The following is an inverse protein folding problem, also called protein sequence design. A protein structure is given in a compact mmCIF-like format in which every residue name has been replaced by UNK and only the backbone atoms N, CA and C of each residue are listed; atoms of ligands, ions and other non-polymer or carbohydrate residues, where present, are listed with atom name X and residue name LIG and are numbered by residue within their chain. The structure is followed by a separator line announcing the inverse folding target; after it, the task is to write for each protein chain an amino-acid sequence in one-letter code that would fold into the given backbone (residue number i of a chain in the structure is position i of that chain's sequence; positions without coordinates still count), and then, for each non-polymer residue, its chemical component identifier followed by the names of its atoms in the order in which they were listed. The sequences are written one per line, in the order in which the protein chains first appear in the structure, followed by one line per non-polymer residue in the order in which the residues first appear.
data_IF_473943890492
#
_entry.id   IF_473943890492
#
_cell.length_a   1.000
_cell.length_b   1.000
_cell.length_c   1.000
_cell.angle_alpha   90.00
_cell.angle_beta   90.00
_cell.angle_gamma   90.00
#
_symmetry.space_group_name_H-M   'P 1'
#
loop_
_entity.id
_entity.type
_entity.pdbx_description
1 polymer ?
#
# COMPACT_ATOMS: atom_id res chain seq x y z
N UNK A 1 -11.19 -13.78 -30.64
CA UNK A 1 -9.95 -13.37 -30.07
C UNK A 1 -9.84 -14.03 -28.49
N UNK A 2 -10.04 -15.63 -28.27
CA UNK A 2 -10.04 -16.30 -27.04
C UNK A 2 -8.97 -16.88 -26.86
N UNK A 3 -8.73 -16.91 -26.17
CA UNK A 3 -7.52 -18.48 -26.14
C UNK A 3 -6.07 -17.63 -25.88
N UNK A 4 -5.68 -16.92 -24.60
CA UNK A 4 -4.44 -17.31 -24.08
C UNK A 4 -4.11 -17.15 -22.45
N UNK A 5 -5.32 -17.23 -21.97
CA UNK A 5 -5.46 -17.86 -20.16
C UNK A 5 -5.55 -19.04 -20.05
N UNK A 6 -4.63 -19.92 -20.67
CA UNK A 6 -4.57 -21.21 -20.17
C UNK A 6 -3.85 -20.50 -18.03
N UNK A 7 -4.57 -21.68 -16.97
CA UNK A 7 -4.50 -21.61 -16.11
C UNK A 7 -2.76 -21.71 -15.71
N UNK A 8 -1.86 -20.00 -15.47
CA UNK A 8 -0.72 -20.78 -14.49
C UNK A 8 -0.88 -21.17 -12.91
N UNK A 9 -0.68 -22.45 -12.70
CA UNK A 9 -0.48 -22.64 -11.43
C UNK A 9 0.32 -22.05 -10.90
N UNK A 10 0.32 -21.68 -9.27
CA UNK A 10 0.91 -21.44 -8.47
C UNK A 10 2.34 -21.52 -8.54
N UNK A 11 2.51 -22.73 -9.33
CA UNK A 11 3.89 -23.19 -8.79
C UNK A 11 4.32 -22.64 -10.15
N UNK A 12 3.97 -22.24 -11.47
CA UNK A 12 4.57 -22.13 -12.73
C UNK A 12 4.56 -20.34 -12.96
N UNK A 13 4.08 -20.14 -12.01
CA UNK A 13 4.37 -18.79 -12.41
C UNK A 13 5.80 -18.51 -11.07
N UNK A 14 6.22 -18.70 -10.10
CA UNK A 14 7.32 -18.87 -9.39
C UNK A 14 8.22 -19.37 -10.04
N UNK A 15 8.01 -20.85 -10.94
CA UNK A 15 9.32 -21.42 -11.81
C UNK A 15 9.43 -19.98 -13.13
N UNK A 16 8.52 -19.41 -13.57
CA UNK A 16 8.76 -18.64 -14.77
C UNK A 16 9.32 -17.18 -14.88
N UNK A 17 8.94 -16.66 -13.36
CA UNK A 17 9.26 -15.24 -13.08
C UNK A 17 11.03 -15.70 -12.22
N UNK A 18 11.04 -16.68 -11.84
CA UNK A 18 12.90 -17.07 -11.61
C UNK A 18 13.60 -17.44 -12.55
N UNK A 19 12.95 -18.38 -13.80
CA UNK A 19 13.93 -18.51 -15.00
C UNK A 19 14.01 -17.38 -15.85
N UNK A 20 13.04 -16.65 -16.30
CA UNK A 20 12.96 -15.29 -17.01
C UNK A 20 14.18 -14.51 -16.63
N UNK A 21 14.21 -14.50 -15.04
CA UNK A 21 15.62 -13.32 -14.63
C UNK A 21 16.90 -14.56 -14.79
N UNK A 22 16.81 -15.41 -14.50
CA UNK A 22 18.41 -16.37 -14.47
C UNK A 22 18.81 -16.47 -15.82
N UNK A 23 17.90 -16.50 -16.81
CA UNK A 23 18.50 -16.42 -18.48
C UNK A 23 19.00 -15.25 -18.99
N UNK A 24 18.27 -14.01 -18.74
CA UNK A 24 19.03 -12.74 -18.73
C UNK A 24 20.47 -12.32 -18.62
N UNK A 25 21.09 -13.45 -17.45
CA UNK A 25 22.19 -13.46 -16.75
C UNK A 25 23.50 -13.94 -17.05
N UNK A 26 23.35 -15.02 -18.12
CA UNK A 26 24.06 -16.14 -18.28
C UNK A 26 24.29 -15.56 -19.95
N UNK A 27 24.24 -14.70 -20.67
CA UNK A 27 25.16 -14.22 -21.89
C UNK A 27 25.83 -12.82 -21.87
N UNK A 28 26.45 -12.18 -21.08
CA UNK A 28 27.14 -11.28 -21.06
C UNK A 28 28.60 -11.45 -20.27
N UNK A 29 29.32 -12.13 -20.63
CA UNK A 29 30.93 -12.17 -20.51
C UNK A 29 31.26 -11.19 -20.63
N UNK A 30 31.23 -9.93 -20.45
CA UNK A 30 32.25 -8.65 -20.77
C UNK A 30 32.63 -8.31 -19.07
N UNK A 31 33.96 -8.51 -19.27
CA UNK A 31 35.16 -8.19 -18.27
C UNK A 31 34.28 -6.62 -17.35
N UNK A 32 33.90 -6.64 -16.17
CA UNK A 32 33.63 -5.52 -15.55
C UNK A 32 34.91 -5.01 -15.44
N UNK A 33 34.85 -3.43 -16.52
CA UNK A 33 35.47 -2.63 -15.86
C UNK A 33 35.16 -1.65 -14.95
N UNK A 34 35.88 -1.87 -13.51
CA UNK A 34 35.81 -1.01 -12.47
C UNK A 34 35.37 0.78 -13.28
N UNK A 35 34.05 1.16 -12.69
CA UNK A 35 33.81 2.23 -12.96
C UNK A 35 34.88 3.49 -12.32
N UNK A 36 35.36 3.84 -13.13
CA UNK A 36 36.69 5.00 -12.20
C UNK A 36 36.05 6.16 -11.99
N UNK A 37 34.67 6.35 -11.17
CA UNK A 37 34.12 7.65 -11.06
C UNK A 37 32.72 7.44 -10.44
N UNK A 38 32.57 8.78 -9.76
CA UNK A 38 30.79 8.73 -8.66
C UNK A 38 29.86 7.82 -9.31
N UNK A 39 29.21 7.30 -8.57
CA UNK A 39 27.71 6.63 -8.83
C UNK A 39 26.93 7.81 -9.33
N UNK A 40 26.81 8.06 -10.45
CA UNK A 40 25.68 8.97 -10.77
C UNK A 40 24.65 8.62 -11.88
N UNK A 41 25.03 7.75 -12.70
CA UNK A 41 23.94 6.93 -13.75
C UNK A 41 23.53 5.64 -13.53
N UNK A 42 22.76 5.22 -13.78
CA UNK A 42 22.19 3.82 -13.66
C UNK A 42 23.73 2.90 -14.70
N UNK A 43 24.12 3.63 -15.83
CA UNK A 43 25.14 2.95 -16.55
C UNK A 43 26.42 2.69 -16.07
N UNK A 44 26.66 3.87 -14.73
CA UNK A 44 28.40 3.76 -14.27
C UNK A 44 28.09 2.36 -12.81
N UNK A 45 27.25 2.17 -13.03
CA UNK A 45 26.72 0.92 -12.34
C UNK A 45 26.45 -0.64 -12.78
N UNK A 46 26.47 -0.56 -14.10
CA UNK A 46 26.33 -1.79 -15.35
C UNK A 46 24.81 -2.16 -15.41
N UNK A 47 23.67 -0.59 -15.19
CA UNK A 47 22.32 -1.20 -15.38
C UNK A 47 22.15 -0.35 -17.00
N UNK A 48 21.51 -1.07 -17.70
CA UNK A 48 20.87 -0.01 -18.23
C UNK A 48 19.66 0.32 -18.29
N UNK A 49 19.27 1.69 -18.86
CA UNK A 49 17.93 2.18 -18.74
C UNK A 49 16.96 1.45 -19.77
N UNK A 50 15.79 1.24 -19.54
CA UNK A 50 14.94 0.89 -20.50
C UNK A 50 13.18 1.84 -20.64
N UNK A 51 12.85 1.38 -21.97
CA UNK A 51 11.31 1.99 -22.30
C UNK A 51 10.35 1.46 -21.84
N UNK A 52 10.04 1.66 -20.64
CA UNK A 52 8.23 1.30 -19.75
C UNK A 52 7.44 1.78 -20.69
N UNK A 53 6.48 0.53 -21.70
CA UNK A 53 5.75 0.28 -21.85
C UNK A 53 4.73 -0.66 -21.49
N UNK A 54 4.69 -1.17 -20.58
CA UNK A 54 3.97 -2.03 -19.69
C UNK A 54 3.22 -1.06 -18.65
N UNK A 55 3.63 0.02 -17.69
CA UNK A 55 2.66 0.33 -16.80
C UNK A 55 3.77 0.84 -15.84
N UNK A 56 3.05 0.69 -14.60
CA UNK A 56 3.47 1.10 -13.25
C UNK A 56 3.92 0.27 -12.29
N UNK A 57 4.61 -0.81 -12.96
CA UNK A 57 5.02 -2.01 -12.18
C UNK A 57 6.22 -1.73 -11.41
N UNK A 58 5.76 -2.18 -9.86
CA UNK A 58 7.09 -1.72 -9.21
C UNK A 58 8.31 -2.45 -9.82
N UNK A 59 8.28 -4.05 -10.30
CA UNK A 59 9.88 -4.04 -11.22
C UNK A 59 10.37 -3.64 -12.16
N UNK A 60 9.76 -2.11 -12.86
CA UNK A 60 10.11 -1.13 -13.84
C UNK A 60 10.07 -0.19 -13.32
N UNK A 61 10.13 -0.10 -12.03
CA UNK A 61 10.07 1.44 -11.21
C UNK A 61 9.57 2.08 -11.14
N UNK A 62 8.14 1.64 -11.51
CA UNK A 62 6.58 2.47 -10.86
C UNK A 62 6.26 3.59 -12.00
N UNK A 63 6.03 4.29 -11.92
CA UNK A 63 6.09 5.58 -12.44
C UNK A 63 7.71 6.75 -12.81
N UNK A 64 7.61 7.51 -13.45
CA UNK A 64 8.56 8.92 -13.70
C UNK A 64 8.18 10.11 -12.70
N UNK A 65 8.60 10.24 -11.65
CA UNK A 65 8.46 11.44 -11.07
C UNK A 65 8.49 12.57 -11.95
N UNK A 66 6.92 13.58 -11.09
CA UNK A 66 7.37 14.89 -12.18
C UNK A 66 8.47 16.04 -11.63
N UNK A 67 9.21 16.88 -12.23
CA UNK A 67 10.19 17.62 -12.04
C UNK A 67 9.55 18.56 -10.56
N UNK A 68 8.63 18.83 -10.54
CA UNK A 68 8.10 19.76 -9.33
C UNK A 68 8.83 18.79 -8.14
N UNK A 69 8.03 17.23 -8.16
CA UNK A 69 8.14 16.28 -6.94
C UNK A 69 9.47 16.24 -6.40
N UNK A 70 10.56 15.81 -8.14
CA UNK A 70 12.47 15.85 -7.13
C UNK A 70 12.99 17.18 -6.66
N UNK A 71 12.38 18.38 -7.04
CA UNK A 71 12.53 19.94 -6.76
C UNK A 71 12.37 19.74 -5.26
N UNK A 72 10.93 19.42 -4.79
CA UNK A 72 10.43 19.43 -3.35
C UNK A 72 11.33 18.60 -2.13
N UNK A 73 11.75 17.40 -3.20
CA UNK A 73 12.43 16.03 -2.46
C UNK A 73 13.81 16.53 -2.26
N UNK A 74 14.59 17.00 -2.90
CA UNK A 74 15.76 17.97 -3.25
C UNK A 74 15.86 18.76 -2.29
N UNK A 75 14.74 19.90 -2.05
CA UNK A 75 14.99 20.97 -1.00
C UNK A 75 15.00 19.94 0.46
N UNK A 76 13.66 19.64 0.43
CA UNK A 76 13.58 18.45 1.97
C UNK A 76 15.01 17.99 2.56
N UNK A 77 15.80 17.39 1.53
CA UNK A 77 16.86 16.91 1.79
C UNK A 77 17.81 17.16 2.54
N UNK A 78 17.91 19.27 2.07
CA UNK A 78 18.65 19.82 3.03
C UNK A 78 18.47 19.79 4.40
N UNK A 79 17.53 19.30 5.22
CA UNK A 79 16.99 19.93 6.69
C UNK A 79 16.92 18.45 6.99
N UNK A 80 16.87 18.77 8.40
CA UNK A 80 16.57 17.44 9.44
C UNK A 80 15.49 18.35 10.33
N UNK A 81 14.08 17.07 10.31
CA UNK A 81 12.98 17.54 10.85
C UNK A 81 12.79 16.28 11.94
N UNK A 82 11.76 17.31 12.72
CA UNK A 82 10.98 15.43 13.69
C UNK A 82 9.97 14.99 13.09
N UNK A 83 10.41 13.56 13.22
CA UNK A 83 9.35 12.55 12.06
C UNK A 83 8.12 12.75 12.43
N UNK A 84 7.62 13.21 13.90
CA UNK A 84 5.79 12.57 14.35
C UNK A 84 5.27 14.06 14.01
N UNK A 85 6.15 15.49 13.79
CA UNK A 85 6.20 16.91 13.60
C UNK A 85 5.55 16.69 12.09
N UNK A 86 6.28 16.02 11.31
CA UNK A 86 6.25 15.91 9.98
C UNK A 86 5.23 15.25 9.79
N UNK A 87 4.95 14.26 10.17
CA UNK A 87 3.82 13.36 10.20
C UNK A 87 2.62 14.08 10.91
N UNK A 88 2.76 14.70 11.93
CA UNK A 88 1.13 15.56 12.56
C UNK A 88 0.75 16.56 10.75
N UNK A 89 1.89 17.21 10.38
CA UNK A 89 1.78 18.06 9.19
C UNK A 89 1.07 17.88 8.44
N UNK A 90 1.83 16.46 8.11
CA UNK A 90 1.21 15.87 6.52
C UNK A 90 0.15 15.09 6.49
N UNK A 91 -0.13 15.04 8.19
CA UNK A 91 -1.58 14.19 7.99
C UNK A 91 -2.77 15.45 8.01
N UNK A 92 -2.51 16.61 8.24
CA UNK A 92 -3.66 18.00 8.06
C UNK A 92 -3.40 18.02 7.21
N UNK A 93 -2.53 18.16 5.88
CA UNK A 93 -2.39 18.61 5.01
C UNK A 93 -3.18 17.66 3.80
N UNK A 94 -2.85 16.32 4.36
CA UNK A 94 -3.63 15.14 3.75
C UNK A 94 -5.09 15.31 3.58
N UNK A 95 -5.95 15.34 5.10
CA UNK A 95 -6.97 15.76 5.29
C UNK A 95 -7.47 17.24 4.71
N UNK A 96 -6.80 18.33 4.27
CA UNK A 96 -7.41 19.72 3.40
C UNK A 96 -7.48 19.13 2.16
N UNK A 97 -6.56 18.28 1.81
CA UNK A 97 -6.30 17.82 -0.08
C UNK A 97 -7.34 16.61 -0.65
N UNK A 98 -7.75 15.91 -0.02
CA UNK A 98 -8.48 14.80 0.51
C UNK A 98 -10.10 14.71 1.04
N UNK A 99 -10.26 15.55 1.61
CA UNK A 99 -11.31 15.03 2.71
C UNK A 99 -11.27 14.53 3.44
N UNK A 100 -10.78 13.72 3.69
CA UNK A 100 -10.36 12.22 4.27
C UNK A 100 -10.28 13.04 6.18
N UNK A 101 -11.04 12.68 6.99
CA UNK A 101 -10.38 12.75 8.14
C UNK A 101 -9.14 13.16 8.69
N UNK A 102 -8.16 12.36 7.93
CA UNK A 102 -6.85 12.42 8.46
C UNK A 102 -6.44 11.22 7.24
N UNK A 103 -4.70 11.25 7.06
CA UNK A 103 -4.48 10.58 6.09
C UNK A 103 -2.66 10.41 6.93
N UNK A 104 -1.37 9.30 6.67
CA UNK A 104 -0.26 8.67 6.89
C UNK A 104 -0.10 8.91 5.71
N UNK A 105 1.51 9.24 5.18
CA UNK A 105 2.48 8.97 4.31
C UNK A 105 3.03 7.34 5.18
N UNK A 106 3.26 6.25 4.10
CA UNK A 106 3.62 4.81 4.54
C UNK A 106 4.82 4.76 3.48
N UNK A 107 5.24 3.14 3.65
CA UNK A 107 6.10 3.07 2.56
C UNK A 107 5.64 2.15 1.47
N UNK A 108 5.02 2.85 0.68
CA UNK A 108 3.83 2.33 -0.63
C UNK A 108 3.01 1.97 -0.31
N UNK A 109 2.30 1.53 -1.11
CA UNK A 109 0.32 0.90 -0.40
C UNK A 109 0.63 -0.24 0.07
N UNK A 110 1.31 -1.02 -0.50
CA UNK A 110 1.83 -2.44 0.62
C UNK A 110 2.49 -1.99 2.37
N UNK A 111 2.89 -1.24 2.47
CA UNK A 111 2.91 -0.28 3.96
C UNK A 111 1.20 -0.10 4.44
N UNK A 112 0.96 0.77 3.87
CA UNK A 112 -0.39 1.37 4.36
C UNK A 112 -1.61 -0.16 4.59
N UNK A 113 -1.60 -0.82 4.14
CA UNK A 113 -2.08 -2.27 4.29
C UNK A 113 -1.89 -2.33 5.32
N UNK A 114 -0.39 -2.78 5.49
CA UNK A 114 0.01 -3.70 6.77
C UNK A 114 -0.25 -2.74 7.93
N UNK A 115 0.12 -1.27 7.78
CA UNK A 115 0.06 -0.34 9.03
C UNK A 115 -1.42 -0.37 9.35
N UNK A 116 -2.75 -0.21 8.36
CA UNK A 116 -4.24 -0.13 8.78
C UNK A 116 -4.58 -1.48 9.37
N UNK A 117 -4.03 -2.51 8.98
CA UNK A 117 -4.39 -4.09 9.47
C UNK A 117 -3.58 -4.07 11.02
N UNK A 118 -2.39 -3.66 10.96
CA UNK A 118 -2.32 -3.66 12.40
C UNK A 118 -2.63 -2.46 13.01
N UNK A 119 -3.38 -1.41 12.75
CA UNK A 119 -4.35 -0.43 13.67
C UNK A 119 -5.69 -1.46 13.78
N UNK A 120 -6.32 -1.98 12.73
CA UNK A 120 -7.64 -2.75 12.77
C UNK A 120 -7.01 -3.46 14.34
N UNK A 121 -6.32 -4.30 14.46
CA UNK A 121 -5.79 -5.20 15.15
C UNK A 121 -5.66 -5.11 16.23
N UNK A 122 -4.62 -4.19 16.30
CA UNK A 122 -4.05 -3.37 18.12
C UNK A 122 -4.21 -2.50 17.88
N UNK A 123 -4.87 -1.30 17.50
CA UNK A 123 -5.11 -0.29 17.57
C UNK A 123 -3.80 0.62 18.21
N UNK A 124 -3.86 1.72 19.09
CA UNK A 124 -2.86 2.48 19.65
C UNK A 124 -2.55 1.83 20.83
N UNK A 125 -2.88 0.21 21.58
CA UNK A 125 -2.99 -0.13 22.31
C UNK A 125 -0.87 -0.85 22.79
N UNK A 126 -0.26 -0.10 23.63
CA UNK A 126 1.01 -0.50 23.49
C UNK A 126 1.53 -1.81 23.44
N UNK A 127 0.43 -2.70 24.89
CA UNK A 127 1.01 -4.06 24.60
C UNK A 127 0.35 -5.02 23.50
N UNK A 128 -0.62 -4.82 23.26
CA UNK A 128 -1.22 -5.23 21.31
C UNK A 128 -0.44 -5.03 20.48
N UNK A 129 0.40 -3.98 20.20
CA UNK A 129 1.46 -3.62 19.38
C UNK A 129 2.72 -3.97 19.39
N UNK A 130 3.39 -4.14 21.03
CA UNK A 130 4.37 -4.94 20.89
C UNK A 130 4.39 -6.62 20.65
N UNK A 131 3.22 -7.39 20.43
CA UNK A 131 2.98 -8.44 20.43
C UNK A 131 2.39 -8.76 19.07
N UNK A 132 2.13 -7.85 18.42
CA UNK A 132 2.32 -8.28 16.28
C UNK A 132 4.02 -8.47 16.31
N UNK A 133 3.93 -9.80 15.40
CA UNK A 133 2.76 -10.21 14.63
C UNK A 133 2.22 -11.44 15.56
N UNK A 134 2.36 -11.71 16.69
CA UNK A 134 0.99 -12.79 17.57
C UNK A 134 0.15 -11.87 18.08
N UNK A 135 -0.65 -12.19 17.02
CA UNK A 135 -2.53 -11.92 17.45
C UNK A 135 -3.41 -12.49 18.69
N UNK A 136 -3.03 -13.69 19.90
CA UNK A 136 -3.26 -14.05 20.81
C UNK A 136 -4.70 -13.24 21.21
N UNK A 137 -5.63 -13.42 21.56
CA UNK A 137 -6.48 -12.62 22.44
C UNK A 137 -7.03 -11.18 21.51
N UNK A 138 -6.08 -11.20 20.13
CA UNK A 138 -6.72 -9.65 19.52
C UNK A 138 -7.90 -10.51 18.87
N UNK A 139 -9.09 -9.55 17.54
CA UNK A 139 -9.65 -9.74 16.82
C UNK A 139 -7.96 -9.78 15.68
N UNK A 140 -8.62 -10.86 14.62
CA UNK A 140 -7.18 -10.90 13.73
C UNK A 140 -7.68 -11.76 12.83
N UNK A 141 -9.18 -11.52 12.59
CA UNK A 141 -9.80 -12.12 11.09
C UNK A 141 -10.01 -10.62 10.20
N UNK A 142 -9.45 -11.12 8.89
CA UNK A 142 -9.43 -9.99 7.76
C UNK A 142 -10.63 -10.53 7.01
N UNK A 143 -11.86 -10.29 6.78
CA UNK A 143 -12.69 -10.36 6.52
C UNK A 143 -12.69 -10.25 4.60
N UNK A 144 -12.35 -10.99 3.51
CA UNK A 144 -12.48 -10.24 2.37
C UNK A 144 -13.35 -11.52 0.97
N UNK A 145 -13.75 -10.38 0.37
CA UNK A 145 -14.70 -11.66 -0.81
C UNK A 145 -13.48 -12.41 -1.48
N UNK A 146 -14.10 -13.49 -1.94
CA UNK A 146 -12.39 -14.29 -2.68
C UNK A 146 -12.70 -13.45 -4.22
N UNK A 147 -12.68 -12.80 -4.96
CA UNK A 147 -12.68 -12.24 -5.98
C UNK A 147 -11.56 -10.80 -5.53
N UNK A 148 -11.73 -10.46 -4.57
CA UNK A 148 -11.07 -9.65 -3.85
C UNK A 148 -9.48 -10.02 -3.43
N UNK A 149 -9.52 -11.30 -3.42
CA UNK A 149 -7.92 -11.82 -3.23
C UNK A 149 -6.76 -11.67 -4.51
N UNK A 150 -5.93 -10.99 -3.91
CA UNK A 150 -4.40 -10.64 -4.65
C UNK A 150 -3.38 -10.63 -4.24
N UNK A 151 -2.32 -10.88 -4.50
CA UNK A 151 -0.84 -11.26 -4.11
C UNK A 151 -0.38 -10.56 -2.87
N UNK A 152 -1.06 -8.96 -2.81
CA UNK A 152 -0.97 -8.03 -2.30
C UNK A 152 -1.46 -8.02 -0.86
N UNK A 153 -2.38 -9.11 -0.49
CA UNK A 153 -3.08 -8.86 0.44
C UNK A 153 -2.26 -9.60 1.62
N UNK A 154 -0.52 -10.33 0.97
CA UNK A 154 0.40 -10.50 2.33
C UNK A 154 0.59 -9.45 3.14
N UNK A 155 0.22 -8.23 2.17
CA UNK A 155 0.47 -7.23 3.47
C UNK A 155 0.00 -6.71 4.50
N UNK A 156 -1.48 -7.33 4.50
CA UNK A 156 -2.47 -7.74 5.59
C UNK A 156 -1.80 -8.98 6.92
N UNK A 157 -1.88 -10.25 5.27
CA UNK A 157 -1.40 -11.33 6.19
C UNK A 157 -0.09 -11.20 6.83
N UNK A 158 0.94 -10.77 6.46
CA UNK A 158 2.05 -10.87 7.24
C UNK A 158 2.33 -9.81 8.68
N UNK A 159 0.92 -9.28 9.30
CA UNK A 159 0.84 -8.73 10.47
C UNK A 159 0.16 -9.60 11.59
N UNK A 160 0.13 -11.44 10.89
CA UNK A 160 -0.35 -12.20 12.15
C UNK A 160 -2.12 -12.22 11.85
N UNK A 161 -2.62 -11.63 10.86
CA UNK A 161 -3.95 -11.33 10.45
C UNK A 161 -4.37 -12.62 9.09
N UNK A 162 -5.68 -13.06 9.56
CA UNK A 162 -5.72 -14.54 8.76
C UNK A 162 -6.61 -14.11 8.09
N UNK A 163 -6.61 -14.55 6.74
CA UNK A 163 -7.72 -13.89 5.32
C UNK A 163 -9.06 -15.30 5.70
N UNK A 164 -10.25 -14.42 5.56
CA UNK A 164 -10.89 -15.28 5.57
C UNK A 164 -12.37 -15.09 4.64
N UNK A 165 -12.12 -15.80 3.60
CA UNK A 165 -13.05 -15.98 2.48
C UNK A 165 -14.58 -15.59 2.35
N UNK A 166 -15.15 -14.77 2.24
CA UNK A 166 -16.77 -14.66 1.46
C UNK A 166 -16.95 -14.88 0.14
N UNK A 167 -18.08 -15.75 -0.16
CA UNK A 167 -18.41 -16.29 -1.74
C UNK A 167 -19.67 -15.06 -2.16
N UNK A 168 -20.16 -14.04 -1.01
CA UNK A 168 -21.63 -13.59 -1.51
C UNK A 168 -21.19 -12.61 -0.10
N UNK A 169 -22.02 -11.44 -0.17
CA UNK A 169 -22.87 -10.25 0.66
C UNK A 169 -23.39 -11.51 1.92
N UNK A 170 -24.03 -12.47 1.82
CA UNK A 170 -25.07 -12.70 3.45
C UNK A 170 -23.74 -14.05 3.27
N UNK A 171 -22.81 -14.18 2.85
CA UNK A 171 -21.80 -15.10 3.01
C UNK A 171 -20.91 -14.46 4.32
N UNK A 172 -20.77 -12.99 3.74
CA UNK A 172 -19.72 -12.10 4.39
C UNK A 172 -20.11 -11.85 5.78
N UNK A 173 -21.36 -11.49 5.88
CA UNK A 173 -22.33 -10.71 6.92
C UNK A 173 -22.34 -12.01 7.91
N UNK A 174 -22.80 -13.60 7.61
CA UNK A 174 -22.98 -14.56 8.15
C UNK A 174 -21.17 -14.71 8.98
N UNK A 175 -20.32 -14.44 8.14
CA UNK A 175 -19.20 -14.75 8.92
C UNK A 175 -18.63 -13.40 10.04
N UNK A 176 -18.71 -12.48 9.25
CA UNK A 176 -18.24 -11.00 9.75
C UNK A 176 -19.11 -11.13 11.71
N UNK A 177 -18.13 -11.21 12.43
CA UNK A 177 -17.61 -11.74 13.75
C UNK A 177 -17.10 -11.11 14.74
N UNK A 178 -16.91 -11.67 15.90
CA UNK A 178 -16.80 -10.80 16.99
C UNK A 178 -14.41 -10.71 16.65
N UNK A 179 -14.28 -11.70 15.87
CA UNK A 179 -12.61 -12.46 15.60
C UNK A 179 -12.54 -11.16 14.24
N UNK A 180 -13.15 -10.80 13.78
CA UNK A 180 -13.29 -10.03 12.62
C UNK A 180 -12.66 -8.84 12.86
N UNK A 181 -11.28 -8.13 12.67
CA UNK A 181 -10.97 -7.15 12.70
C UNK A 181 -10.91 -5.98 11.70
N UNK A 182 -11.35 -6.78 10.38
CA UNK A 182 -11.63 -5.70 9.48
C UNK A 182 -11.91 -6.32 8.28
N UNK A 183 -12.83 -5.99 7.11
CA UNK A 183 -13.32 -6.06 5.74
C UNK A 183 -12.17 -5.53 5.00
N UNK A 184 -11.92 -6.72 4.19
CA UNK A 184 -10.48 -5.56 3.25
C UNK A 184 -11.12 -5.76 1.23
N UNK A 185 -11.01 -5.14 0.91
CA UNK A 185 -11.74 -4.52 -0.39
C UNK A 185 -10.41 -4.30 -1.36
N UNK A 186 -10.79 -4.96 -2.71
CA UNK A 186 -10.06 -4.56 -3.74
C UNK A 186 -10.90 -4.06 -4.62
N UNK A 187 -10.13 -2.36 -4.90
CA UNK A 187 -11.16 -1.30 -5.24
C UNK A 187 -10.92 -1.86 -6.82
N UNK A 188 -10.42 -1.76 -7.27
CA UNK A 188 -10.21 -2.43 -8.92
C UNK A 188 -11.01 -3.33 -9.49
N UNK A 189 -11.75 -4.47 -8.82
CA UNK A 189 -12.91 -5.62 -9.00
C UNK A 189 -13.90 -5.48 -8.40
N UNK A 190 -14.63 -4.03 -8.02
CA UNK A 190 -15.53 -3.95 -7.89
C UNK A 190 -16.37 -3.81 -8.69
N UNK A 191 -15.93 -3.04 -9.66
CA UNK A 191 -16.97 -3.31 -11.24
C UNK A 191 -17.53 -5.03 -11.23
N UNK A 192 -16.49 -6.07 -10.88
CA UNK A 192 -17.11 -7.33 -11.68
C UNK A 192 -18.45 -7.60 -10.90
N UNK A 193 -19.11 -6.75 -10.41
CA UNK A 193 -20.68 -7.16 -10.00
C UNK A 193 -20.89 -8.14 -8.86
N UNK A 194 -19.98 -9.35 -8.48
CA UNK A 194 -19.67 -10.48 -7.48
C UNK A 194 -20.10 -10.00 -5.99
N UNK A 195 -19.91 -8.71 -5.61
CA UNK A 195 -19.91 -8.02 -4.39
C UNK A 195 -20.34 -6.53 -4.69
N UNK A 196 -20.92 -5.46 -4.01
CA UNK A 196 -21.05 -4.01 -4.07
C UNK A 196 -20.19 -3.53 -3.10
N UNK A 197 -19.50 -2.21 -3.08
CA UNK A 197 -18.82 -1.47 -2.19
C UNK A 197 -20.02 -1.13 -1.10
N UNK A 198 -21.23 -0.66 -1.79
CA UNK A 198 -22.31 -0.86 -0.55
C UNK A 198 -23.27 -1.55 0.25
N UNK A 199 -22.73 -2.73 -0.21
CA UNK A 199 -23.13 -4.04 0.55
C UNK A 199 -22.01 -4.52 1.77
N UNK A 200 -21.13 -4.11 0.92
CA UNK A 200 -19.57 -4.21 2.28
C UNK A 200 -19.70 -3.63 3.21
N UNK A 201 -20.03 -1.78 3.03
CA UNK A 201 -19.94 -0.69 4.16
C UNK A 201 -21.26 -1.53 4.95
N UNK A 202 -22.14 -1.98 4.06
CA UNK A 202 -23.60 -1.67 5.25
C UNK A 202 -23.42 -2.94 6.05
N UNK A 203 -22.53 -3.78 5.75
CA UNK A 203 -22.16 -5.38 6.70
C UNK A 203 -21.30 -4.90 7.74
N UNK A 204 -20.23 -3.87 7.25
CA UNK A 204 -19.54 -3.10 8.16
C UNK A 204 -19.79 -2.22 9.15
N UNK A 205 -20.78 -1.19 8.98
CA UNK A 205 -21.19 -0.63 10.04
C UNK A 205 -22.35 -1.50 10.58
N UNK A 206 -23.22 -2.26 10.51
CA UNK A 206 -24.06 -3.13 10.76
C UNK A 206 -23.28 -3.64 11.71
N UNK A 207 -21.60 -4.60 11.79
CA UNK A 207 -21.45 -5.25 12.38
C UNK A 207 -20.43 -4.15 13.91
N UNK A 208 -19.72 -2.99 13.16
CA UNK A 208 -19.09 -2.35 14.18
C UNK A 208 -17.56 -2.54 13.40
N UNK A 209 -17.28 -3.05 12.13
CA UNK A 209 -15.80 -3.78 11.58
C UNK A 209 -15.63 -2.81 10.66
N UNK A 210 -14.36 -2.11 10.46
CA UNK A 210 -13.84 -0.86 9.46
C UNK A 210 -13.30 -1.61 8.69
N UNK A 211 -13.72 -0.81 7.25
CA UNK A 211 -13.45 -1.09 5.68
C UNK A 211 -12.71 -0.73 5.53
N UNK A 212 -11.81 -1.40 4.86
CA UNK A 212 -10.49 -1.10 4.14
C UNK A 212 -10.40 -1.22 2.96
N UNK A 213 -9.98 -0.16 1.88
CA UNK A 213 -10.31 -0.04 0.65
C UNK A 213 -8.94 -0.16 0.32
N UNK A 214 -8.15 -1.07 -0.60
CA UNK A 214 -6.87 -1.04 -1.33
C UNK A 214 -7.22 -0.78 -3.08
N UNK A 215 -6.58 0.79 -2.95
CA UNK A 215 -7.18 1.19 -4.35
C UNK A 215 -5.65 1.76 -4.66
N UNK A 216 -4.18 1.02 -4.70
CA UNK A 216 -3.00 1.36 -4.91
C UNK A 216 -2.66 1.52 -6.68
N UNK A 217 -3.57 0.79 -7.24
CA UNK A 217 -3.54 1.32 -9.09
C UNK A 217 -4.49 1.68 -9.32
N UNK A 218 -5.38 3.05 -8.60
CA UNK A 218 -6.60 3.84 -8.75
C UNK A 218 -6.38 5.03 -8.63
N UNK A 219 -6.76 6.03 -9.72
CA UNK A 219 -6.84 7.16 -9.22
C UNK A 219 -7.24 7.84 -8.16
N UNK A 220 -6.13 9.21 -7.53
CA UNK A 220 -6.59 8.93 -5.92
C UNK A 220 -7.77 10.76 -6.47
N UNK A 221 -8.79 10.35 -6.89
CA UNK A 221 -9.69 11.38 -7.70
C UNK A 221 -10.34 11.84 -6.11
N UNK A 222 -10.83 13.56 -6.01
CA UNK A 222 -11.56 14.01 -5.08
C UNK A 222 -12.58 14.59 -5.29
N UNK A 223 -13.27 14.38 -4.27
CA UNK A 223 -13.23 13.55 -3.50
C UNK A 223 -13.54 12.24 -3.37
N UNK A 224 -12.47 11.70 -2.53
CA UNK A 224 -12.56 9.68 -3.05
C UNK A 224 -13.59 9.27 -2.72
N UNK A 225 -13.90 7.94 -3.94
CA UNK A 225 -15.31 7.74 -4.08
C UNK A 225 -15.69 6.98 -3.35
N UNK A 226 -14.63 6.37 -2.16
CA UNK A 226 -14.51 5.18 -1.58
C UNK A 226 -14.78 5.77 -0.24
N UNK A 227 -14.44 7.02 0.39
CA UNK A 227 -14.57 7.91 1.74
C UNK A 227 -15.46 7.88 1.55
N UNK A 228 -16.22 8.72 0.40
CA UNK A 228 -17.60 9.13 0.08
C UNK A 228 -19.05 8.17 0.76
N UNK A 229 -18.34 6.88 -0.10
CA UNK A 229 -19.42 6.03 0.21
C UNK A 229 -19.15 4.76 1.58
N UNK A 230 -18.29 5.49 2.16
CA UNK A 230 -17.95 5.16 3.57
C UNK A 230 -16.99 4.44 4.41
N UNK A 231 -16.65 3.98 3.26
CA UNK A 231 -14.89 3.21 3.74
C UNK A 231 -14.22 4.01 4.66
N UNK A 232 -13.83 3.45 5.70
CA UNK A 232 -12.87 3.27 6.94
C UNK A 232 -11.55 3.93 6.44
N UNK A 233 -11.07 3.09 5.97
CA UNK A 233 -9.90 3.40 5.33
C UNK A 233 -9.60 3.04 4.07
N UNK A 234 -8.61 4.22 3.01
CA UNK A 234 -8.15 3.49 1.95
C UNK A 234 -6.91 3.60 1.78
N UNK A 235 -5.89 2.96 0.59
CA UNK A 235 -4.40 3.07 0.08
C UNK A 235 -4.18 3.33 -0.80
N UNK A 236 -3.99 4.19 -1.40
CA UNK A 236 -2.63 4.27 -2.43
C UNK A 236 -1.38 4.40 -2.54
N UNK A 237 -0.58 4.15 -3.91
CA UNK A 237 0.31 4.06 -4.42
C UNK A 237 0.85 5.17 -4.80
N UNK A 238 2.02 6.44 -3.98
CA UNK A 238 2.51 7.44 -4.68
C UNK A 238 3.36 7.08 -5.91
N UNK A 239 3.82 5.99 -6.25
CA UNK A 239 4.81 5.87 -7.48
C UNK A 239 3.62 5.21 -8.82
N UNK A 240 2.81 5.40 -8.42
CA UNK A 240 1.71 4.99 -9.97
C UNK A 240 1.36 6.20 -10.54
N UNK A 241 -0.07 6.47 -10.78
CA UNK A 241 -0.81 7.61 -11.21
C UNK A 241 -0.66 9.01 -10.83
N UNK A 242 -0.24 9.08 -9.26
CA UNK A 242 0.55 10.24 -8.84
C UNK A 242 1.55 10.32 -9.20
N UNK A 243 2.25 9.92 -9.46
CA UNK A 243 3.91 10.20 -10.13
C UNK A 243 4.67 10.95 -9.03
N UNK A 244 4.76 10.51 -7.67
CA UNK A 244 5.21 10.64 -6.83
C UNK A 244 6.57 9.54 -6.43
N UNK A 245 7.50 9.88 -5.38
CA UNK A 245 8.12 8.82 -5.00
C UNK A 245 7.63 7.04 -5.15
N UNK A 246 8.06 6.30 -5.78
CA UNK A 246 7.68 4.94 -5.79
C UNK A 246 7.56 4.16 -4.39
N UNK A 247 8.64 4.68 -3.35
CA UNK A 247 8.18 4.38 -2.53
C UNK A 247 7.63 4.38 -1.22
N UNK A 248 6.25 5.63 -1.83
CA UNK A 248 5.27 6.42 -0.90
C UNK A 248 4.52 5.93 -1.28
N UNK A 249 3.31 5.91 -0.15
CA UNK A 249 2.15 5.32 -0.23
C UNK A 249 1.12 6.50 0.77
N UNK A 250 -0.06 6.29 0.14
CA UNK A 250 -1.41 6.99 1.16
C UNK A 250 -1.77 5.91 1.93
N UNK A 251 -2.62 6.21 3.23
CA UNK A 251 -3.13 6.05 3.93
C UNK A 251 -4.31 7.14 4.40
N UNK A 252 -5.20 7.00 3.66
CA UNK A 252 -6.26 8.11 4.07
C UNK A 252 -7.47 7.65 5.01
N UNK A 253 -8.32 8.14 5.53
CA UNK A 253 -9.81 7.80 6.56
C UNK A 253 -9.61 8.60 7.51
N UNK A 254 -10.54 7.80 8.33
CA UNK A 254 -11.13 7.86 10.04
C UNK A 254 -9.06 7.96 10.61
N UNK A 255 -9.05 9.05 11.31
CA UNK A 255 -8.26 10.24 12.19
C UNK A 255 -7.65 8.89 13.55
N UNK A 256 -8.74 8.25 13.88
CA UNK A 256 -8.33 6.95 15.13
C UNK A 256 -7.45 5.86 14.43
N UNK A 257 -8.01 5.04 13.20
CA UNK A 257 -7.12 4.32 12.71
C UNK A 257 -5.94 4.65 12.06
N UNK A 258 -5.87 5.98 11.39
CA UNK A 258 -4.69 6.26 11.18
C UNK A 258 -3.47 6.88 11.62
N UNK A 259 -4.23 7.37 12.76
CA UNK A 259 -3.15 7.28 14.24
C UNK A 259 -2.66 6.29 14.67
N UNK A 260 -3.08 5.35 14.94
CA UNK A 260 -3.13 4.25 14.92
C UNK A 260 -1.87 3.09 14.00
N UNK A 261 -2.59 3.56 12.79
CA UNK A 261 -1.47 2.84 11.47
C UNK A 261 0.11 3.70 12.09
N UNK A 262 -0.12 4.81 12.21
CA UNK A 262 1.28 5.75 12.32
C UNK A 262 1.80 4.93 13.90
N UNK A 263 1.46 5.03 15.07
CA UNK A 263 2.69 4.49 15.98
C UNK A 263 3.12 2.89 15.84
N UNK A 264 1.63 2.11 15.16
CA UNK A 264 2.67 0.36 14.48
C UNK A 264 3.65 0.89 13.54
N UNK A 265 4.00 1.76 12.85
CA UNK A 265 5.14 1.68 11.84
C UNK A 265 6.35 2.79 11.87
N UNK A 266 7.46 2.54 11.47
CA UNK A 266 8.27 3.61 12.13
C UNK A 266 7.82 5.15 11.63
N UNK A 267 8.16 6.39 12.48
CA UNK A 267 9.86 6.11 13.37
C UNK A 267 9.41 5.17 14.72
N UNK A 268 8.26 4.96 14.97
CA UNK A 268 8.15 4.15 16.09
C UNK A 268 7.99 2.67 16.35
N UNK A 269 8.37 2.18 17.74
CA UNK A 269 8.88 1.22 17.83
C UNK A 269 8.04 -0.79 17.44
N UNK A 270 7.06 -0.10 16.86
CA UNK A 270 5.86 -1.27 16.31
C UNK A 270 6.08 -2.48 15.20
N UNK A 271 5.40 -3.17 14.99
CA UNK A 271 5.47 -4.38 13.90
C UNK A 271 5.95 -3.80 12.99
N UNK A 272 5.88 -2.65 12.03
CA UNK A 272 5.80 -2.16 10.93
C UNK A 272 6.88 -1.00 11.14
N UNK A 273 8.13 -1.51 12.01
CA UNK A 273 9.53 -0.50 12.10
C UNK A 273 10.31 -1.01 10.95
N UNK A 274 10.50 -1.55 10.35
CA UNK A 274 11.19 -1.49 9.34
C UNK A 274 10.50 -1.44 7.40
N UNK A 275 9.68 -0.48 7.78
CA UNK A 275 8.38 -0.28 7.25
C UNK A 275 9.02 1.47 7.27
N UNK A 276 9.94 2.05 7.00
CA UNK A 276 10.87 3.43 7.02
C UNK A 276 10.07 4.15 5.45
N UNK A 277 9.63 5.64 5.92
CA UNK A 277 9.58 6.21 4.60
C UNK A 277 10.54 7.38 4.97
N UNK A 278 11.19 8.36 4.03
CA UNK A 278 12.11 8.65 4.43
C UNK A 278 11.18 10.40 4.59
N UNK A 279 11.55 11.62 5.03
CA UNK A 279 11.20 12.96 5.18
C UNK A 279 10.88 13.58 3.51
N UNK A 280 11.77 12.61 2.58
CA UNK A 280 12.05 13.80 1.16
C UNK A 280 10.50 12.81 0.39
N UNK A 281 10.19 11.32 0.67
CA UNK A 281 9.23 10.74 0.02
C UNK A 281 8.11 11.70 0.34
N UNK A 282 7.89 11.55 2.11
CA UNK A 282 6.85 12.41 2.79
C UNK A 282 6.51 13.53 1.94
N UNK A 283 7.36 14.52 1.65
CA UNK A 283 7.25 16.00 1.10
C UNK A 283 6.97 15.96 -0.21
N UNK A 284 7.81 14.37 -1.15
CA UNK A 284 7.26 14.50 -2.16
C UNK A 284 6.20 13.99 -3.00
N UNK A 285 5.62 12.92 -2.23
CA UNK A 285 4.26 12.72 -2.12
C UNK A 285 3.30 13.33 -2.20
N UNK A 286 3.31 14.46 -0.82
CA UNK A 286 2.41 15.53 -0.62
C UNK A 286 2.85 16.41 -2.06
N UNK A 287 3.47 16.73 -2.55
CA UNK A 287 3.69 17.79 -3.73
C UNK A 287 3.19 16.64 -4.80
N UNK A 288 2.84 15.51 -4.75
CA UNK A 288 2.71 14.78 -6.16
C UNK A 288 0.97 15.15 -6.27
N UNK A 289 0.54 14.82 -5.13
CA UNK A 289 -0.41 15.14 -4.67
C UNK A 289 -1.59 16.21 -4.48
N UNK A 290 -0.98 17.43 -4.39
CA UNK A 290 -1.11 18.85 -4.43
C UNK A 290 -1.29 18.93 -5.71
N UNK A 291 -0.41 18.95 -6.70
CA UNK A 291 -0.67 18.78 -8.33
C UNK A 291 -1.42 18.03 -8.99
N UNK A 292 -2.65 17.30 -8.17
CA UNK A 292 -3.25 16.19 -8.60
C UNK A 292 -4.49 16.66 -9.03
#
# INVERSE_FOLDING_TARGET
MKTIFKSITRRGFVRGAGAAAVAGIAGAGGASAKSKGPITTYESIGVRPVINCWGTMTILSGSLMLPEVKAAMEEAGRHYVHMDELMEGAGKRLAELTGAEWGIVTSGAAGAIAAGTAACMAGADPEKMAMLPDTTGMKNEVLVHRTHRVVYDRSAWMTGAKMVEASSAADMDAKAGDRTAMIFVLGEVLDNGAITLEEIIAIGRKKGIPVFVDAAAERPDMPNIYLKAGADLVAFSGGKCLRGPQSAGLLLGRKDLCRAAFLNISPHHGFGRPMKVGKEEVIGVLTALDMW
#
